data_IF_210622611025
#
_entry.id   IF_210622611025
#
_cell.length_a   1.000
_cell.length_b   1.000
_cell.length_c   1.000
_cell.angle_alpha   90.00
_cell.angle_beta   90.00
_cell.angle_gamma   90.00
#
_symmetry.space_group_name_H-M   'P 1'
#
loop_
_entity.id
_entity.type
_entity.pdbx_description
1 polymer ?
#
# COMPACT_ATOMS: atom_id res chain seq x y z
N UNK A 1 53.10 -20.86 -44.40
CA UNK A 1 52.17 -19.54 -43.25
C UNK A 1 51.00 -19.85 -43.08
N UNK A 2 50.82 -20.30 -41.71
CA UNK A 2 49.60 -20.84 -41.18
C UNK A 2 48.41 -19.42 -41.14
N UNK A 3 47.51 -19.62 -41.87
CA UNK A 3 46.48 -18.02 -41.42
C UNK A 3 45.83 -18.51 -39.85
N UNK A 4 45.54 -17.65 -39.51
CA UNK A 4 45.23 -17.38 -38.11
C UNK A 4 43.07 -17.24 -38.27
N UNK A 5 42.49 -18.43 -38.63
CA UNK A 5 41.69 -18.30 -39.06
C UNK A 5 40.27 -19.09 -37.84
N UNK A 6 41.13 -18.96 -35.92
CA UNK A 6 40.55 -19.06 -35.12
C UNK A 6 39.40 -18.07 -34.71
N UNK A 7 38.51 -18.71 -34.08
CA UNK A 7 37.65 -18.05 -33.23
C UNK A 7 36.53 -16.44 -33.99
N UNK A 8 35.72 -16.94 -34.77
CA UNK A 8 34.06 -16.68 -34.48
C UNK A 8 32.92 -17.36 -33.95
N UNK A 9 33.28 -18.22 -32.66
CA UNK A 9 32.11 -18.79 -32.66
C UNK A 9 30.66 -18.01 -32.18
N UNK A 10 29.82 -18.27 -32.86
CA UNK A 10 28.99 -17.50 -32.93
C UNK A 10 28.27 -17.21 -31.40
N UNK A 11 28.02 -16.22 -30.93
CA UNK A 11 27.48 -15.43 -30.17
C UNK A 11 25.73 -15.55 -30.33
N UNK A 12 25.01 -16.63 -30.11
CA UNK A 12 23.57 -16.66 -30.43
C UNK A 12 23.55 -16.47 -28.62
N UNK A 13 22.86 -14.63 -28.58
CA UNK A 13 22.68 -14.05 -27.38
C UNK A 13 21.39 -15.26 -27.37
N UNK A 14 20.52 -16.26 -26.66
CA UNK A 14 19.76 -16.35 -25.85
C UNK A 14 18.62 -15.80 -24.93
N UNK A 15 18.08 -15.06 -25.37
CA UNK A 15 16.70 -14.42 -24.63
C UNK A 15 16.58 -15.24 -23.66
N UNK A 16 17.77 -15.57 -22.70
CA UNK A 16 17.55 -15.81 -21.24
C UNK A 16 16.83 -14.55 -20.66
N UNK A 17 15.65 -14.79 -20.69
CA UNK A 17 14.40 -14.47 -20.07
C UNK A 17 15.37 -14.44 -18.32
N UNK A 18 15.85 -13.20 -17.96
CA UNK A 18 16.79 -13.12 -16.73
C UNK A 18 15.40 -13.13 -15.51
N UNK A 19 15.39 -14.24 -15.32
CA UNK A 19 14.91 -14.53 -13.81
C UNK A 19 15.96 -13.88 -12.55
N UNK A 20 16.04 -12.86 -12.94
CA UNK A 20 16.48 -11.77 -11.81
C UNK A 20 15.85 -12.88 -10.29
N UNK A 21 16.39 -12.94 -9.58
CA UNK A 21 16.00 -13.12 -8.15
C UNK A 21 14.99 -12.44 -7.87
N UNK A 22 13.91 -12.23 -7.33
CA UNK A 22 12.86 -12.12 -6.42
C UNK A 22 13.77 -10.93 -5.79
N UNK A 23 13.55 -8.98 -5.90
CA UNK A 23 14.34 -8.01 -5.26
C UNK A 23 13.74 -8.60 -3.46
N UNK A 24 14.36 -8.33 -2.39
CA UNK A 24 13.45 -8.09 -1.37
C UNK A 24 12.99 -6.95 -1.07
N UNK A 25 11.59 -7.05 -1.04
CA UNK A 25 10.92 -6.29 -0.60
C UNK A 25 11.02 -5.84 1.11
N UNK A 26 10.85 -4.19 1.47
CA UNK A 26 10.86 -4.27 2.97
C UNK A 26 9.69 -3.69 3.91
N UNK A 27 8.97 -4.60 4.38
CA UNK A 27 7.95 -4.16 5.21
C UNK A 27 7.84 -3.59 5.95
N UNK A 28 7.56 -2.75 6.83
CA UNK A 28 7.39 -2.01 8.14
C UNK A 28 6.13 -1.65 8.77
N UNK A 29 6.06 -1.50 9.66
CA UNK A 29 5.04 -1.60 10.76
C UNK A 29 4.82 -1.12 11.72
N UNK A 30 3.67 -0.47 12.08
CA UNK A 30 3.37 0.21 13.34
C UNK A 30 3.57 -0.07 14.63
N UNK A 31 4.11 0.12 16.16
CA UNK A 31 4.23 -0.30 17.26
C UNK A 31 2.80 -0.26 17.98
N UNK A 32 1.88 0.52 17.71
CA UNK A 32 0.77 0.97 18.07
C UNK A 32 0.11 -0.45 18.46
N UNK A 33 -0.31 -0.71 19.13
CA UNK A 33 -1.79 -1.61 19.94
C UNK A 33 -2.66 -1.32 20.89
N UNK A 34 -3.51 -1.58 20.88
CA UNK A 34 -5.04 -1.74 21.19
C UNK A 34 -5.10 -2.77 22.65
N UNK A 35 -5.98 -2.62 23.38
CA UNK A 35 -6.58 -3.67 24.29
C UNK A 35 -7.73 -4.19 23.64
N UNK A 36 -8.60 -3.49 23.17
CA UNK A 36 -9.67 -3.91 22.51
C UNK A 36 -10.26 -3.73 20.80
N UNK A 37 -10.14 -5.12 19.93
CA UNK A 37 -10.48 -5.24 18.78
C UNK A 37 -10.89 -4.45 17.72
N UNK A 38 -11.81 -3.28 18.68
CA UNK A 38 -13.15 -3.12 18.22
C UNK A 38 -12.49 -1.14 18.26
N UNK A 39 -11.24 -0.79 19.26
CA UNK A 39 -10.50 0.10 18.92
C UNK A 39 -9.64 1.01 18.28
N UNK A 40 -9.33 1.89 17.93
CA UNK A 40 -8.77 2.77 16.96
C UNK A 40 -7.40 2.26 16.91
N UNK A 41 -6.78 1.60 16.49
CA UNK A 41 -5.07 1.43 15.50
C UNK A 41 -4.41 1.87 15.18
N UNK A 42 -3.51 1.62 14.54
CA UNK A 42 -2.51 2.25 13.56
C UNK A 42 -2.26 3.74 14.10
N UNK A 43 -2.34 4.59 15.03
CA UNK A 43 -1.73 6.20 15.38
C UNK A 43 -0.21 6.09 15.49
N UNK A 44 -0.16 7.14 14.47
CA UNK A 44 1.94 7.28 14.73
C UNK A 44 2.25 8.51 15.45
N UNK A 45 1.41 8.56 16.22
CA UNK A 45 1.74 9.48 17.84
C UNK A 45 0.51 9.08 18.58
N UNK A 46 1.69 9.45 20.50
CA UNK A 46 0.61 9.04 21.46
C UNK A 46 0.95 10.58 22.31
N UNK A 47 -0.20 10.63 23.00
CA UNK A 47 -0.29 11.62 24.04
C UNK A 47 0.48 11.56 24.88
N UNK A 48 1.61 13.03 25.07
CA UNK A 48 2.73 13.45 25.92
C UNK A 48 2.71 14.01 27.15
N UNK A 49 1.32 14.18 27.61
CA UNK A 49 1.33 14.95 28.55
C UNK A 49 1.30 16.41 28.80
N UNK A 50 2.02 17.02 27.81
CA UNK A 50 2.30 18.37 27.26
C UNK A 50 1.25 19.49 26.88
N UNK A 51 0.32 18.54 26.10
CA UNK A 51 -1.10 19.65 25.74
C UNK A 51 -1.97 19.80 27.16
N UNK A 52 -3.12 20.57 26.45
CA UNK A 52 -3.97 20.67 27.62
C UNK A 52 -5.49 20.31 27.73
N UNK A 53 -5.40 19.04 26.76
CA UNK A 53 -6.71 18.72 25.92
C UNK A 53 -6.80 17.44 26.91
N UNK A 54 -7.95 17.00 27.29
CA UNK A 54 -8.31 16.06 28.42
C UNK A 54 -8.73 15.13 28.44
N UNK A 55 -8.30 14.11 27.02
CA UNK A 55 -8.28 13.14 26.79
C UNK A 55 -7.57 11.87 26.25
N UNK A 56 -7.45 11.14 27.28
CA UNK A 56 -6.51 10.08 27.19
C UNK A 56 -5.90 8.98 26.49
N UNK A 57 -6.55 8.74 25.29
CA UNK A 57 -6.71 8.10 24.28
C UNK A 57 -6.44 8.34 22.80
N UNK A 58 -4.86 8.68 22.27
CA UNK A 58 -5.34 8.64 20.54
C UNK A 58 -4.36 10.41 20.67
N UNK A 59 -3.66 10.52 19.68
CA UNK A 59 -3.58 12.34 19.30
C UNK A 59 -5.49 12.66 18.95
N UNK A 60 -5.62 13.10 19.74
CA UNK A 60 -7.35 14.15 19.73
C UNK A 60 -6.76 14.94 18.31
N UNK A 61 -7.47 15.01 17.19
CA UNK A 61 -7.84 16.22 16.08
C UNK A 61 -6.46 17.00 16.34
N UNK A 62 -5.86 17.32 16.28
CA UNK A 62 -4.63 18.22 16.13
C UNK A 62 -3.69 17.42 15.44
N UNK A 63 -3.89 16.65 14.44
CA UNK A 63 -2.97 15.71 13.72
C UNK A 63 -0.64 16.09 13.80
N UNK A 64 -0.01 15.23 14.08
CA UNK A 64 1.40 15.19 14.28
C UNK A 64 1.83 16.08 15.86
N UNK A 65 0.93 16.07 16.45
CA UNK A 65 0.97 16.12 17.86
C UNK A 65 1.68 15.12 18.71
N UNK A 66 1.96 15.10 19.72
CA UNK A 66 2.30 14.52 20.38
C UNK A 66 3.75 13.16 20.23
N UNK A 67 4.19 12.32 21.22
CA UNK A 67 5.51 11.34 21.48
C UNK A 67 5.06 10.19 20.14
N UNK A 68 6.04 10.46 19.11
CA UNK A 68 5.80 9.42 17.92
C UNK A 68 5.84 7.97 18.17
N UNK A 69 5.21 7.05 18.03
CA UNK A 69 5.24 6.40 18.02
C UNK A 69 6.12 5.45 17.21
N UNK A 70 6.84 4.23 18.00
CA UNK A 70 7.83 3.89 17.22
C UNK A 70 7.59 3.22 16.00
N UNK A 71 8.64 2.64 14.77
CA UNK A 71 7.28 1.99 13.58
C UNK A 71 9.41 1.09 13.78
N UNK A 72 8.79 -0.32 13.15
CA UNK A 72 9.83 -1.18 13.16
C UNK A 72 9.82 -1.66 11.37
N UNK A 73 10.80 -2.19 10.89
CA UNK A 73 10.94 -2.30 9.67
C UNK A 73 12.00 -0.84 9.00
N UNK A 74 11.86 0.21 10.05
CA UNK A 74 12.48 1.44 9.05
C UNK A 74 13.70 1.96 10.35
N UNK A 75 14.61 2.72 9.66
CA UNK A 75 15.50 3.18 10.40
C UNK A 75 15.40 4.09 11.59
N UNK A 76 16.04 3.77 12.35
CA UNK A 76 16.08 4.75 13.55
C UNK A 76 14.36 4.68 14.06
N UNK A 77 13.69 3.84 14.14
CA UNK A 77 12.39 3.63 14.28
C UNK A 77 11.42 4.98 13.96
N UNK A 78 12.01 5.51 12.75
CA UNK A 78 10.95 6.72 12.47
C UNK A 78 9.66 5.78 11.59
N UNK A 79 8.69 7.08 11.87
CA UNK A 79 8.30 7.15 10.35
C UNK A 79 8.21 6.74 8.88
N UNK A 80 7.73 5.90 8.07
CA UNK A 80 7.39 5.91 6.58
C UNK A 80 7.86 6.42 5.57
N UNK A 81 9.06 6.71 4.19
CA UNK A 81 8.65 7.60 3.75
C UNK A 81 8.91 9.21 4.18
N UNK A 82 9.26 9.52 5.29
CA UNK A 82 9.00 11.10 6.08
C UNK A 82 7.32 11.78 6.19
N UNK A 83 7.08 9.85 6.15
CA UNK A 83 5.53 10.56 6.26
C UNK A 83 5.13 11.67 7.87
N UNK A 84 4.30 12.75 7.31
CA UNK A 84 4.18 13.72 8.42
C UNK A 84 2.41 14.11 8.29
N UNK A 85 1.82 12.99 7.97
CA UNK A 85 0.18 13.19 7.81
C UNK A 85 -0.58 13.20 9.40
N UNK A 86 -1.51 13.15 9.41
CA UNK A 86 -2.68 13.43 10.21
C UNK A 86 -3.46 12.62 10.72
N UNK A 87 -4.07 11.40 9.73
CA UNK A 87 -4.10 10.22 9.51
C UNK A 87 -3.33 8.94 10.40
N UNK A 88 -4.06 8.11 10.82
CA UNK A 88 -3.49 6.92 11.53
C UNK A 88 -2.35 6.25 9.81
N UNK A 89 -1.62 4.91 10.05
CA UNK A 89 -1.02 4.57 9.29
C UNK A 89 -0.35 3.39 10.12
N UNK A 90 -1.05 2.07 9.19
CA UNK A 90 -0.74 0.35 10.18
C UNK A 90 0.66 -0.01 9.63
N UNK A 91 0.82 0.50 8.38
CA UNK A 91 1.78 -0.74 7.49
C UNK A 91 2.53 0.65 6.57
N UNK A 92 3.68 -0.13 6.02
CA UNK A 92 4.26 0.67 4.50
C UNK A 92 5.50 -0.72 4.13
N UNK A 93 5.53 -0.62 3.00
CA UNK A 93 5.98 -1.46 2.25
C UNK A 93 7.18 -0.99 0.65
N UNK A 94 8.30 -1.04 0.61
CA UNK A 94 9.07 -0.88 -0.33
C UNK A 94 9.28 -2.01 -1.34
N UNK A 95 9.03 -1.66 -2.26
CA UNK A 95 9.44 -3.05 -3.60
C UNK A 95 10.85 -1.89 -4.03
N UNK A 96 11.67 -3.14 -4.18
CA UNK A 96 12.99 -2.99 -4.85
C UNK A 96 12.90 -3.29 -6.49
N UNK A 97 12.22 -4.09 -6.75
CA UNK A 97 12.29 -4.54 -8.02
C UNK A 97 10.59 -5.14 -8.53
N UNK A 98 10.76 -5.40 -9.86
CA UNK A 98 10.06 -6.35 -10.78
C UNK A 98 10.22 -7.43 -10.33
N UNK A 99 9.11 -8.63 -9.83
CA UNK A 99 8.96 -9.84 -9.57
C UNK A 99 9.26 -10.11 -8.30
N UNK A 100 9.35 -8.72 -7.26
CA UNK A 100 9.10 -8.14 -5.78
C UNK A 100 7.98 -9.29 -4.86
N UNK A 101 7.91 -9.54 -4.29
CA UNK A 101 6.90 -10.23 -3.42
C UNK A 101 6.57 -9.96 -2.02
N UNK A 102 5.62 -9.23 -1.34
CA UNK A 102 5.65 -8.67 0.10
C UNK A 102 4.11 -8.98 0.42
N UNK A 103 4.53 -9.67 2.13
CA UNK A 103 3.04 -9.82 2.95
C UNK A 103 2.62 -9.14 4.03
N UNK A 104 1.66 -8.16 4.12
CA UNK A 104 1.33 -7.68 5.19
C UNK A 104 0.45 -8.36 5.98
N UNK A 105 0.85 -8.77 7.43
CA UNK A 105 -0.01 -9.24 8.40
C UNK A 105 0.92 -9.46 9.74
N UNK A 106 -0.09 -9.69 11.09
CA UNK A 106 0.31 -9.36 12.19
C UNK A 106 1.32 -10.69 12.10
N UNK A 107 1.38 -11.59 11.43
CA UNK A 107 2.15 -12.56 11.36
C UNK A 107 3.93 -12.48 10.72
N UNK A 108 3.31 -11.58 9.34
CA UNK A 108 4.73 -11.41 9.13
C UNK A 108 5.20 -9.84 10.06
N UNK A 109 4.90 -9.49 10.38
CA UNK A 109 5.01 -8.55 11.46
C UNK A 109 6.03 -8.83 12.96
N UNK A 110 5.78 -10.13 13.06
CA UNK A 110 6.29 -10.74 14.04
C UNK A 110 8.08 -10.99 14.21
N UNK A 111 8.81 -10.87 13.07
CA UNK A 111 10.28 -10.78 12.56
C UNK A 111 10.39 -9.90 12.92
N UNK A 112 10.21 -9.18 13.49
CA UNK A 112 10.70 -7.31 14.46
C UNK A 112 10.15 -7.56 15.65
N UNK A 113 9.79 -8.96 16.28
CA UNK A 113 9.95 -8.99 17.93
C UNK A 113 11.23 -8.71 18.84
N UNK A 114 10.96 -7.61 19.63
CA UNK A 114 11.31 -7.42 20.58
C UNK A 114 12.86 -6.31 19.57
N UNK A 115 12.66 -6.33 18.65
CA UNK A 115 13.66 -4.91 18.03
C UNK A 115 13.23 -3.38 18.87
N UNK A 116 11.60 -3.47 19.18
CA UNK A 116 11.47 -2.37 19.90
C UNK A 116 10.89 -2.62 21.38
N UNK A 117 11.09 -2.31 22.06
CA UNK A 117 10.55 -2.92 23.74
C UNK A 117 9.15 -3.04 23.45
N UNK A 118 9.11 -4.50 23.94
CA UNK A 118 7.25 -4.38 24.20
C UNK A 118 6.75 -4.67 22.88
N UNK A 119 7.33 -4.39 21.78
CA UNK A 119 6.63 -5.23 20.41
C UNK A 119 6.54 -6.76 20.36
N UNK A 120 5.99 -7.03 19.86
CA UNK A 120 5.63 -9.00 19.75
C UNK A 120 5.07 -9.08 18.34
N UNK A 121 4.36 -8.09 17.81
CA UNK A 121 3.25 -7.86 16.04
C UNK A 121 2.61 -6.99 16.51
N UNK A 122 2.41 -6.48 15.13
CA UNK A 122 1.69 -5.13 14.87
C UNK A 122 -0.07 -5.51 14.64
N UNK A 123 -0.87 -4.33 15.38
CA UNK A 123 -2.16 -4.91 14.78
C UNK A 123 -2.11 -4.76 13.49
N UNK A 124 -3.08 -5.69 12.47
CA UNK A 124 -3.01 -5.53 11.45
C UNK A 124 -4.66 -6.08 11.00
N UNK A 125 -5.83 -5.41 10.97
CA UNK A 125 -7.25 -5.97 11.22
C UNK A 125 -7.72 -4.80 10.60
N UNK A 126 -8.96 -5.06 10.33
CA UNK A 126 -9.97 -4.15 9.49
C UNK A 126 -11.66 -4.77 9.82
N UNK A 127 -12.29 -3.55 10.05
CA UNK A 127 -13.77 -4.28 10.09
C UNK A 127 -14.36 -4.78 8.50
N UNK A 128 -15.44 -5.30 8.92
CA UNK A 128 -16.05 -6.07 7.77
C UNK A 128 -16.87 -5.04 7.15
N UNK A 129 -16.94 -4.07 7.52
CA UNK A 129 -18.13 -3.02 6.88
C UNK A 129 -17.09 -1.33 6.94
N UNK A 130 -15.49 -1.70 6.98
CA UNK A 130 -14.86 -0.46 6.98
C UNK A 130 -14.72 0.38 5.84
N UNK A 131 -14.55 -0.08 4.75
CA UNK A 131 -14.52 0.64 3.61
C UNK A 131 -15.72 0.90 2.81
N UNK A 132 -16.85 -0.03 3.27
CA UNK A 132 -17.93 0.16 2.95
C UNK A 132 -19.13 -0.88 3.60
N UNK A 133 -19.76 -0.48 4.27
CA UNK A 133 -20.89 -1.03 5.58
C UNK A 133 -22.08 -1.44 4.37
N UNK A 134 -23.25 -2.84 4.63
CA UNK A 134 -24.19 -2.74 4.10
C UNK A 134 -25.25 -1.97 3.76
N UNK A 135 -25.36 -0.77 4.33
CA UNK A 135 -26.24 -0.07 4.36
C UNK A 135 -27.16 0.19 5.18
N UNK A 136 -26.88 -0.79 6.42
CA UNK A 136 -28.31 -1.22 7.12
C UNK A 136 -28.03 -0.81 8.33
N UNK A 137 -29.17 -0.24 9.58
CA UNK A 137 -29.12 0.05 10.82
C UNK A 137 -29.34 -1.39 11.41
N UNK A 138 -29.08 -0.90 12.91
CA UNK A 138 -29.25 -2.10 14.29
C UNK A 138 -30.29 -3.02 13.53
N UNK A 139 -31.38 -2.67 13.23
CA UNK A 139 -32.66 -3.23 13.18
C UNK A 139 -32.23 -3.81 11.54
N UNK A 140 -31.42 -3.92 10.70
CA UNK A 140 -31.44 -4.65 9.81
C UNK A 140 -32.29 -3.97 8.44
N UNK A 141 -32.46 -2.84 8.81
CA UNK A 141 -33.09 -1.51 7.64
C UNK A 141 -32.40 -0.81 7.43
N UNK A 142 -32.85 -0.42 5.86
CA UNK A 142 -31.55 0.74 5.12
C UNK A 142 -31.39 2.01 5.33
N UNK A 143 -30.08 2.66 6.06
CA UNK A 143 -29.98 3.39 6.22
C UNK A 143 -30.11 4.36 5.22
N UNK A 144 -30.60 5.98 5.26
CA UNK A 144 -30.82 7.16 4.81
C UNK A 144 -29.97 7.59 3.61
N UNK A 145 -28.53 7.13 3.94
CA UNK A 145 -26.98 7.01 3.20
C UNK A 145 -26.97 5.92 2.38
N UNK A 146 -27.68 5.23 2.73
CA UNK A 146 -27.48 3.89 1.98
C UNK A 146 -25.80 3.36 2.22
N UNK A 147 -25.16 2.45 1.97
CA UNK A 147 -23.76 1.90 2.41
C UNK A 147 -23.13 3.23 2.38
N UNK A 148 -22.17 2.88 3.69
CA UNK A 148 -21.03 3.89 4.16
C UNK A 148 -19.42 3.55 5.03
N UNK A 149 -18.40 3.93 3.89
CA UNK A 149 -17.33 3.46 4.69
C UNK A 149 -17.32 4.40 6.31
N UNK A 150 -16.45 3.80 6.84
CA UNK A 150 -15.77 4.55 8.19
C UNK A 150 -14.07 4.21 8.56
N UNK A 151 -14.10 5.15 8.84
CA UNK A 151 -12.72 5.75 8.84
C UNK A 151 -11.64 4.85 10.23
N UNK A 152 -12.78 4.94 11.15
CA UNK A 152 -12.32 4.55 12.31
C UNK A 152 -11.79 2.54 12.27
N UNK A 153 -12.22 2.06 11.59
CA UNK A 153 -11.71 0.60 11.39
C UNK A 153 -10.86 0.12 9.91
N UNK A 154 -11.36 0.74 8.91
CA UNK A 154 -10.34 1.58 7.53
C UNK A 154 -8.63 1.23 7.82
N UNK A 155 -7.69 0.33 7.50
CA UNK A 155 -6.38 0.32 7.59
C UNK A 155 -5.72 1.59 6.08
N UNK A 156 -4.95 1.78 6.93
CA UNK A 156 -3.79 2.79 6.42
C UNK A 156 -2.66 2.60 5.65
N UNK A 157 -2.16 1.61 4.29
CA UNK A 157 -0.77 1.23 4.52
C UNK A 157 -0.13 2.17 3.02
N UNK A 158 1.10 2.24 3.44
CA UNK A 158 2.24 2.89 2.13
C UNK A 158 2.94 2.05 1.71
N UNK A 159 3.07 2.12 0.16
CA UNK A 159 3.64 1.57 -1.01
C UNK A 159 4.11 2.07 -1.37
N UNK A 160 5.82 2.21 -1.61
CA UNK A 160 7.27 2.43 -2.03
C UNK A 160 7.25 1.89 -3.50
N UNK A 161 7.97 2.09 -4.24
CA UNK A 161 8.79 1.05 -5.48
C UNK A 161 10.15 1.89 -6.38
N UNK A 162 11.20 1.21 -6.22
CA UNK A 162 12.39 1.70 -6.77
C UNK A 162 12.41 1.64 -8.63
N UNK A 163 11.54 1.34 -8.55
CA UNK A 163 11.57 0.76 -10.40
C UNK A 163 9.42 1.39 -10.32
N UNK A 164 9.69 1.47 -11.80
CA UNK A 164 8.26 1.43 -12.50
C UNK A 164 7.93 0.25 -12.93
N UNK A 165 6.54 -0.70 -12.01
CA UNK A 165 6.04 -1.47 -12.29
C UNK A 165 4.84 -1.64 -12.01
N UNK A 166 4.25 -2.89 -12.31
CA UNK A 166 2.36 -3.29 -11.86
C UNK A 166 3.02 -3.85 -10.80
N UNK A 167 1.83 -3.57 -9.41
CA UNK A 167 1.47 -3.97 -8.37
C UNK A 167 0.22 -4.69 -8.58
N UNK A 168 0.01 -5.36 -7.86
CA UNK A 168 -1.40 -6.27 -7.55
C UNK A 168 -1.42 -6.95 -6.20
N UNK A 169 -2.56 -6.17 -5.34
CA UNK A 169 -2.89 -6.34 -4.38
C UNK A 169 -4.06 -7.64 -4.12
N UNK A 170 -4.01 -8.95 -3.29
CA UNK A 170 -4.75 -9.56 -2.84
C UNK A 170 -5.10 -9.56 -1.18
N UNK A 171 -6.14 -9.66 -0.99
CA UNK A 171 -6.33 -9.85 0.54
C UNK A 171 -6.96 -11.21 1.01
N UNK A 172 -7.08 -11.45 2.16
CA UNK A 172 -8.02 -12.79 2.87
C UNK A 172 -8.12 -12.19 4.34
N UNK A 173 -8.85 -12.70 4.42
CA UNK A 173 -9.44 -12.93 6.43
C UNK A 173 -8.68 -13.44 6.84
N UNK A 174 -7.69 -13.81 8.50
CA UNK A 174 -7.52 -14.93 8.76
C UNK A 174 -7.94 -15.76 9.74
N UNK A 175 -9.52 -15.47 9.50
CA UNK A 175 -10.19 -16.11 10.69
C UNK A 175 -12.23 -16.45 9.71
N UNK A 176 -12.08 -15.85 8.09
CA UNK A 176 -13.03 -16.13 7.56
C UNK A 176 -14.10 -15.48 7.48
N UNK A 177 -14.11 -14.25 8.73
CA UNK A 177 -15.82 -13.60 8.75
C UNK A 177 -16.19 -12.86 7.49
N UNK A 178 -15.74 -12.10 6.43
CA UNK A 178 -15.79 -11.60 5.42
C UNK A 178 -14.77 -12.06 4.81
N UNK A 179 -15.21 -12.14 3.33
CA UNK A 179 -14.19 -12.76 2.37
C UNK A 179 -14.19 -11.78 0.90
N UNK A 180 -14.49 -10.27 1.24
CA UNK A 180 -14.19 -9.66 0.06
C UNK A 180 -14.14 -8.22 0.86
N UNK A 181 -12.89 -7.16 -0.13
CA UNK A 181 -12.23 -6.22 0.35
C UNK A 181 -12.41 -5.33 -0.62
N UNK A 182 -13.18 -4.20 -0.17
CA UNK A 182 -12.58 -2.69 -0.62
C UNK A 182 -11.92 -2.30 -0.91
N UNK A 183 -10.70 -1.51 -1.90
CA UNK A 183 -9.52 -1.03 -1.55
C UNK A 183 -9.87 0.39 -2.74
N UNK A 184 -9.14 1.35 -1.90
CA UNK A 184 -8.90 2.61 -2.24
C UNK A 184 -7.06 2.93 -2.17
N UNK A 185 -6.99 3.23 -3.79
CA UNK A 185 -5.25 3.72 -3.78
C UNK A 185 -5.25 4.79 -4.04
N UNK A 186 -4.41 5.63 -3.74
CA UNK A 186 -3.87 7.22 -4.01
C UNK A 186 -2.75 6.97 -4.54
N UNK A 187 -1.96 8.05 -5.11
CA UNK A 187 -0.69 8.65 -5.20
C UNK A 187 -0.75 9.73 -4.18
N UNK A 188 0.67 9.46 -3.81
CA UNK A 188 0.79 10.23 -2.15
C UNK A 188 0.85 10.20 -1.33
N UNK A 189 0.58 10.81 -0.51
CA UNK A 189 0.50 10.45 1.14
C UNK A 189 -0.39 11.70 2.13
N UNK A 190 -0.40 11.23 3.01
CA UNK A 190 -0.96 12.52 4.24
C UNK A 190 -0.48 13.10 4.53
N UNK A 191 -0.52 14.32 4.27
CA UNK A 191 0.18 15.67 4.42
C UNK A 191 0.05 16.50 5.54
N UNK A 192 -1.56 16.39 6.02
CA UNK A 192 -2.12 17.25 6.34
C UNK A 192 -1.15 17.56 7.75
N UNK A 193 -0.64 18.41 9.04
CA UNK A 193 -0.35 18.63 9.80
C UNK A 193 -1.44 19.36 10.87
N UNK A 194 -2.96 19.28 10.06
CA UNK A 194 -3.72 20.62 10.47
C UNK A 194 -4.92 18.96 11.80
N UNK A 195 -6.36 19.32 12.07
CA UNK A 195 -7.22 18.01 12.75
C UNK A 195 -7.32 17.13 11.91
N UNK A 196 -7.32 16.07 12.23
CA UNK A 196 -7.81 15.28 11.84
C UNK A 196 -8.77 14.06 12.52
N UNK A 197 -9.95 13.72 12.10
CA UNK A 197 -11.47 13.46 12.59
C UNK A 197 -11.10 11.64 12.22
N UNK A 198 -10.80 10.96 13.18
CA UNK A 198 -10.44 9.51 12.81
C UNK A 198 -12.51 9.11 12.96
N UNK A 199 -13.21 9.75 13.56
CA UNK A 199 -14.70 8.94 13.76
C UNK A 199 -15.28 10.35 12.70
N UNK A 200 -15.16 9.39 11.03
CA UNK A 200 -16.07 10.01 10.45
C UNK A 200 -16.36 8.50 9.23
N UNK A 201 -17.21 9.08 8.44
CA UNK A 201 -17.55 8.43 7.55
C UNK A 201 -17.04 8.97 6.28
N UNK A 202 -16.40 7.98 5.22
CA UNK A 202 -16.13 8.13 4.04
C UNK A 202 -16.85 7.11 3.02
N UNK A 203 -16.63 7.14 1.60
CA UNK A 203 -16.70 6.62 0.59
C UNK A 203 -18.39 6.04 1.03
N UNK A 204 -19.17 7.03 0.79
CA UNK A 204 -20.42 7.64 1.18
C UNK A 204 -21.13 8.00 0.18
N UNK A 205 -21.55 7.70 -1.25
CA UNK A 205 -22.24 7.87 -2.34
C UNK A 205 -23.79 8.84 -1.79
N UNK A 206 -24.32 8.48 -1.25
CA UNK A 206 -25.58 8.72 -0.41
C UNK A 206 -25.45 9.80 0.82
N UNK A 207 -24.42 10.23 0.87
CA UNK A 207 -24.18 11.14 2.45
C UNK A 207 -24.19 12.33 1.57
N UNK A 208 -24.51 13.45 2.67
CA UNK A 208 -24.90 15.02 2.64
C UNK A 208 -23.71 15.41 3.23
N UNK A 209 -22.67 16.49 2.62
CA UNK A 209 -22.82 16.27 1.13
C UNK A 209 -22.01 14.87 1.12
N UNK A 210 -22.12 14.49 -0.34
CA UNK A 210 -21.88 13.40 -0.90
C UNK A 210 -20.83 12.86 -0.79
N UNK A 211 -19.70 11.55 -0.56
CA UNK A 211 -17.85 11.27 -0.45
C UNK A 211 -17.99 10.52 -1.63
N UNK A 212 -17.84 10.18 -3.03
CA UNK A 212 -17.87 9.89 -3.66
C UNK A 212 -16.47 8.61 -3.61
N UNK A 213 -16.26 7.49 -4.04
CA UNK A 213 -15.05 6.32 -3.94
C UNK A 213 -14.05 6.95 -4.78
N UNK A 214 -14.36 8.11 -5.70
CA UNK A 214 -13.05 8.68 -6.17
C UNK A 214 -12.86 10.25 -5.69
N UNK A 215 -13.72 10.39 -4.52
CA UNK A 215 -13.50 11.62 -3.65
C UNK A 215 -11.96 11.61 -3.82
N UNK A 216 -10.99 12.70 -3.66
CA UNK A 216 -9.55 13.20 -3.08
C UNK A 216 -9.50 13.49 -1.53
N UNK A 217 -8.53 13.12 -1.01
CA UNK A 217 -8.25 13.49 0.78
C UNK A 217 -9.63 12.59 1.17
N UNK A 218 -10.09 11.72 1.48
CA UNK A 218 -11.75 11.03 1.60
C UNK A 218 -11.89 11.58 3.31
N UNK A 219 -10.85 11.43 3.94
CA UNK A 219 -10.54 11.70 5.44
C UNK A 219 -10.23 12.65 5.79
N UNK A 220 -10.19 14.23 4.70
CA UNK A 220 -10.18 15.42 5.13
C UNK A 220 -8.97 16.17 4.99
N UNK A 221 -7.85 15.36 4.24
CA UNK A 221 -6.52 15.48 4.61
C UNK A 221 -5.96 16.20 3.42
N UNK A 222 -4.69 16.25 3.27
CA UNK A 222 -4.62 16.24 2.14
C UNK A 222 -3.30 15.32 1.56
N UNK A 223 -2.59 16.03 0.34
CA UNK A 223 -1.46 15.32 -0.24
C UNK A 223 -2.08 13.69 -0.75
N UNK A 224 -3.26 13.27 -1.00
CA UNK A 224 -3.69 12.48 -1.48
C UNK A 224 -4.22 12.47 -3.46
N UNK A 225 -3.99 11.89 -4.16
CA UNK A 225 -4.65 11.73 -5.67
C UNK A 225 -5.33 10.72 -6.10
N UNK A 226 -6.66 10.50 -5.97
CA UNK A 226 -7.18 9.41 -6.38
C UNK A 226 -6.83 8.20 -7.78
N UNK A 227 -6.63 7.30 -7.55
CA UNK A 227 -5.95 6.83 -8.90
C UNK A 227 -6.92 5.19 -9.12
N UNK A 228 -7.47 5.06 -8.19
CA UNK A 228 -8.95 3.64 -8.82
C UNK A 228 -9.04 3.45 -7.50
N UNK A 229 -10.33 2.34 -7.43
CA UNK A 229 -10.48 1.17 -6.22
C UNK A 229 -11.51 0.39 -6.87
N UNK A 230 -11.72 -0.46 -5.89
CA UNK A 230 -12.08 -1.90 -6.03
C UNK A 230 -12.83 -2.35 -5.12
N UNK A 231 -14.00 -3.11 -4.98
CA UNK A 231 -14.68 -3.40 -4.13
C UNK A 231 -15.03 -5.31 -4.03
N UNK A 232 -14.15 -6.09 -4.48
CA UNK A 232 -14.04 -6.90 -4.62
C UNK A 232 -12.77 -7.95 -4.97
N UNK A 233 -12.26 -7.33 -4.13
CA UNK A 233 -10.56 -7.58 -4.27
C UNK A 233 -10.65 -9.05 -2.77
N UNK A 234 -9.95 -9.81 -3.73
CA UNK A 234 -9.91 -11.43 -2.69
C UNK A 234 -8.76 -11.58 -2.74
N UNK A 235 -8.39 -13.25 -2.18
CA UNK A 235 -7.15 -13.68 -2.19
C UNK A 235 -6.90 -14.31 -3.89
N UNK A 236 -7.90 -14.57 -4.71
CA UNK A 236 -7.87 -15.09 -5.63
C UNK A 236 -8.46 -13.74 -6.97
N UNK A 237 -9.18 -12.47 -6.49
CA UNK A 237 -9.24 -11.46 -7.31
C UNK A 237 -8.40 -10.20 -7.18
N UNK A 238 -7.59 -9.75 -7.59
CA UNK A 238 -6.21 -8.88 -7.17
C UNK A 238 -7.10 -7.61 -7.82
N UNK A 239 -6.35 -6.18 -6.94
CA UNK A 239 -6.50 -4.87 -7.54
C UNK A 239 -5.19 -4.67 -8.34
N UNK A 240 -4.95 -4.03 -9.42
CA UNK A 240 -3.21 -4.30 -10.11
C UNK A 240 -3.55 -2.34 -10.61
N UNK A 241 -2.32 -2.06 -9.92
CA UNK A 241 -1.90 -0.37 -10.37
C UNK A 241 -0.41 -0.32 -10.98
N UNK A 242 0.08 0.55 -11.81
CA UNK A 242 1.45 0.73 -11.39
C UNK A 242 1.52 1.95 -11.13
N UNK A 243 2.92 1.36 -10.30
CA UNK A 243 3.22 2.24 -9.17
C UNK A 243 5.17 2.96 -10.10
N UNK A 244 4.98 4.03 -10.15
CA UNK A 244 5.76 4.53 -10.58
C UNK A 244 7.52 4.58 -9.85
N UNK A 245 8.49 4.90 -10.35
CA UNK A 245 9.51 4.88 -9.79
C UNK A 245 9.48 5.81 -8.99
N UNK A 246 10.12 6.10 -7.09
CA UNK A 246 10.50 6.92 -6.44
C UNK A 246 8.99 7.91 -6.14
N UNK A 247 7.68 7.41 -6.29
CA UNK A 247 6.62 7.65 -5.77
C UNK A 247 6.16 6.57 -5.01
N UNK A 248 5.26 7.39 -3.81
CA UNK A 248 4.59 6.70 -2.72
C UNK A 248 3.26 6.77 -2.95
N UNK A 249 2.43 5.48 -2.92
CA UNK A 249 0.81 5.72 -2.96
C UNK A 249 0.25 5.60 -1.42
N UNK A 250 -0.81 5.46 -0.71
CA UNK A 250 -1.40 5.09 -0.06
C UNK A 250 -2.79 4.23 -0.78
N UNK A 251 -2.73 3.10 0.31
CA UNK A 251 -3.74 2.18 -0.07
C UNK A 251 -4.93 2.72 1.56
N UNK A 252 -5.97 2.61 0.90
CA UNK A 252 -6.96 2.82 2.27
C UNK A 252 -7.89 0.98 1.94
N UNK A 253 -7.71 0.21 2.38
CA UNK A 253 -8.46 -0.94 2.57
C UNK A 253 -9.45 -1.17 4.00
N UNK A 254 -10.60 -2.12 3.72
CA UNK A 254 -11.21 -3.07 4.58
C UNK A 254 -12.16 -3.39 3.97
N UNK A 255 -13.19 -4.49 4.60
CA UNK A 255 -13.66 -5.20 4.62
C UNK A 255 -15.37 -4.55 3.95
N UNK A 256 -16.19 -4.89 2.55
CA UNK A 256 -17.14 -4.54 2.14
C UNK A 256 -18.54 -4.71 2.06
N UNK A 257 -19.44 -4.67 2.13
CA UNK A 257 -20.55 -5.04 1.80
C UNK A 257 -21.17 -5.98 2.94
N UNK A 258 -20.80 -5.72 4.17
CA UNK A 258 -20.27 -6.52 5.18
C UNK A 258 -21.04 -6.01 6.65
N UNK A 259 -22.08 -6.62 7.09
CA UNK A 259 -22.85 -5.73 8.63
C UNK A 259 -22.80 -4.08 8.65
N UNK A 260 -22.14 -4.13 10.05
CA UNK A 260 -21.34 -2.64 10.39
C UNK A 260 -20.56 -2.25 10.08
N UNK A 261 -19.97 -0.78 10.53
CA UNK A 261 -17.85 -0.85 10.36
C UNK A 261 -17.36 -1.53 11.33
N UNK A 262 -18.14 -1.85 12.27
CA UNK A 262 -17.35 -2.13 13.92
C UNK A 262 -17.58 -3.18 14.45
N UNK A 263 -18.29 -4.25 12.72
CA UNK A 263 -18.80 -5.60 13.30
C UNK A 263 -17.44 -6.09 12.77
N UNK A 264 -17.72 -7.92 13.10
CA UNK A 264 -16.17 -8.88 11.97
C UNK A 264 -15.20 -8.32 11.83
N UNK A 265 -14.55 -7.48 12.73
CA UNK A 265 -13.56 -6.81 12.79
C UNK A 265 -12.19 -8.28 12.64
N UNK A 266 -11.83 -8.50 12.27
CA UNK A 266 -10.74 -9.74 11.62
C UNK A 266 -9.53 -9.47 11.13
N UNK A 267 -8.28 -9.99 11.35
CA UNK A 267 -6.96 -9.66 10.86
C UNK A 267 -7.06 -10.49 9.44
N UNK A 268 -6.32 -9.82 8.62
CA UNK A 268 -6.29 -9.95 7.23
C UNK A 268 -4.61 -9.96 7.07
N UNK A 269 -4.89 -10.62 6.14
CA UNK A 269 -3.18 -11.03 4.77
C UNK A 269 -3.49 -9.95 3.62
N UNK A 270 -2.43 -9.42 3.57
CA UNK A 270 -2.56 -8.50 2.29
C UNK A 270 -0.55 -9.20 1.33
N UNK A 271 -1.46 -9.85 -0.16
CA UNK A 271 -0.47 -9.79 -0.57
C UNK A 271 0.18 -9.02 -1.71
N UNK A 272 1.16 -8.96 -1.78
CA UNK A 272 1.84 -7.62 -2.96
C UNK A 272 2.42 -8.97 -3.60
N UNK A 273 2.64 -8.69 -5.21
CA UNK A 273 2.96 -9.42 -6.10
C UNK A 273 3.60 -8.02 -7.36
N UNK A 274 4.70 -8.23 -7.68
CA UNK A 274 4.98 -7.03 -8.80
C UNK A 274 5.41 -7.93 -9.92
N UNK A 275 5.17 -7.08 -11.07
CA UNK A 275 5.44 -7.40 -12.47
C UNK A 275 6.34 -6.37 -13.41
N UNK A 276 6.92 -6.28 -13.93
CA UNK A 276 7.33 -5.17 -15.00
C UNK A 276 6.27 -4.62 -16.04
N UNK A 277 6.28 -3.33 -16.16
CA UNK A 277 5.60 -2.66 -16.82
C UNK A 277 6.15 -3.07 -18.39
N UNK A 278 5.04 -3.49 -19.17
CA UNK A 278 5.71 -4.16 -20.72
C UNK A 278 6.18 -3.04 -21.51
N UNK A 279 6.97 -2.73 -21.93
CA UNK A 279 7.94 -1.83 -22.73
C UNK A 279 7.15 -1.72 -23.80
N UNK A 280 6.86 -0.78 -24.56
CA UNK A 280 6.43 -1.12 -26.22
C UNK A 280 7.44 -1.52 -26.78
N UNK A 281 7.19 -2.78 -28.11
CA UNK A 281 8.36 -3.09 -28.61
C UNK A 281 9.02 -2.15 -29.30
N UNK A 282 8.42 -0.78 -29.84
CA UNK A 282 9.15 0.54 -30.33
C UNK A 282 10.29 0.45 -29.94
N UNK A 283 10.50 0.60 -28.49
CA UNK A 283 12.10 0.99 -28.50
C UNK A 283 12.63 -0.09 -28.16
N UNK A 284 12.64 -1.25 -28.58
CA UNK A 284 13.53 -2.77 -28.98
C UNK A 284 13.99 -2.13 -30.71
N UNK A 285 12.95 -1.90 -31.34
CA UNK A 285 12.91 -1.44 -32.99
C UNK A 285 14.05 -0.50 -33.05
N UNK A 286 13.48 0.49 -32.30
CA UNK A 286 14.57 1.50 -32.23
C UNK A 286 15.91 1.40 -32.05
N UNK A 287 16.10 0.22 -30.83
CA UNK A 287 17.63 0.24 -30.09
C UNK A 287 17.92 -1.03 -31.36
N UNK A 288 17.27 -1.42 -31.91
CA UNK A 288 17.98 -2.60 -32.59
C UNK A 288 18.22 -1.97 -34.44
N UNK A 289 17.75 -1.07 -34.32
CA UNK A 289 17.66 -0.31 -35.66
C UNK A 289 19.04 0.74 -35.11
N UNK A 290 19.24 0.92 -34.21
CA UNK A 290 20.79 2.17 -34.05
C UNK A 290 21.60 1.08 -33.85
N UNK A 291 21.97 0.38 -33.32
CA UNK A 291 22.98 -1.03 -32.97
C UNK A 291 23.20 -1.70 -34.71
N UNK A 292 21.97 -1.84 -35.38
CA UNK A 292 22.37 -2.21 -36.93
C UNK A 292 23.27 -1.39 -37.48
N UNK A 293 22.55 -0.07 -37.92
CA UNK A 293 23.41 1.05 -38.33
C UNK A 293 24.87 1.75 -38.01
N UNK A 294 24.96 1.36 -36.41
CA UNK A 294 26.43 1.11 -36.24
C UNK A 294 27.29 -0.06 -36.62
N UNK A 295 26.64 -1.17 -36.70
CA UNK A 295 27.70 -2.19 -37.36
C UNK A 295 27.36 -2.21 -38.72
N UNK A 296 26.93 -1.40 -39.48
CA UNK A 296 26.93 -1.64 -40.78
C UNK A 296 27.88 -0.48 -41.31
N UNK A 297 28.12 0.61 -40.55
CA UNK A 297 29.11 1.72 -40.58
C UNK A 297 30.43 1.22 -40.15
N UNK A 298 30.71 0.40 -39.60
CA UNK A 298 31.88 -0.30 -39.31
C UNK A 298 32.56 -1.20 -40.71
N UNK A 299 31.63 -1.76 -40.92
CA UNK A 299 32.07 -2.69 -41.95
C UNK A 299 32.75 -1.93 -43.23
N UNK A 300 32.07 -0.70 -43.24
CA UNK A 300 32.75 -0.09 -44.45
C UNK A 300 33.90 0.79 -44.29
N UNK A 301 34.49 1.09 -42.97
CA UNK A 301 35.68 1.23 -42.53
C UNK A 301 36.44 0.25 -42.43
N UNK A 302 36.30 -0.92 -42.35
CA UNK A 302 37.33 -2.06 -42.30
C UNK A 302 37.79 -2.55 -43.43
N UNK A 303 37.32 -1.96 -44.72
CA UNK A 303 37.23 -2.95 -46.28
C UNK A 303 37.79 -1.53 -46.93
N UNK A 304 38.45 -0.53 -46.54
CA UNK A 304 39.54 0.09 -46.73
C UNK A 304 40.35 0.08 -46.39
#
# INVERSE_FOLDING_TARGET
MKSVLAKAIGLVIAGTALSGSAAASTTMYNTFTTTDTSATDGWTRTFDGADVDSVATGPESQGNKGTLVPWVGTTGNALPYSYSGSSHLNWAVQLSGAGDSAVISAADSAKYAGTVTGFTQAEIDTGGGAWNDNGLNAQGQATVNGPTGWRHQTDIGLISSDVTQKVTINLSTTNSLFSRFGVTVFEGMDTNTGNYSHHGSWNCPGCTPAKPFTAENPFGTTGLTNIGHSDNVTDTIGYTFIAEAGKVYSLYLGGVGFDRWNSGVAGYKLDLATSPVPVPGAVWLFGSAIAGMIGVNRRRLSAA
#
